data_IF_532964948435
#
_entry.id   IF_532964948435
#
_cell.length_a   1.000
_cell.length_b   1.000
_cell.length_c   1.000
_cell.angle_alpha   90.00
_cell.angle_beta   90.00
_cell.angle_gamma   90.00
#
_symmetry.space_group_name_H-M   'P 1'
#
loop_
_entity.id
_entity.type
_entity.pdbx_description
1 polymer ?
#
# COMPACT_ATOMS: atom_id res chain seq x y z
N UNK A 1 11.15 3.99 23.51
CA UNK A 1 10.02 5.76 23.16
C UNK A 1 9.90 4.94 21.40
N UNK A 2 8.13 5.26 21.39
CA UNK A 2 7.66 4.72 19.48
C UNK A 2 8.79 5.30 18.92
N UNK A 3 9.07 4.71 17.47
CA UNK A 3 9.70 5.32 16.31
C UNK A 3 8.43 6.29 15.50
N UNK A 4 9.52 7.16 14.88
CA UNK A 4 8.56 8.66 14.24
C UNK A 4 7.01 7.70 13.46
N UNK A 5 6.48 8.60 13.11
CA UNK A 5 5.02 8.79 12.36
C UNK A 5 5.55 9.29 11.32
N UNK A 6 5.03 8.04 9.96
CA UNK A 6 5.08 8.30 8.34
C UNK A 6 3.79 9.23 8.16
N UNK A 7 4.32 10.37 7.96
CA UNK A 7 3.31 10.91 7.39
C UNK A 7 2.77 11.52 5.62
N UNK A 8 3.37 10.13 5.31
CA UNK A 8 2.73 10.11 3.59
C UNK A 8 1.41 9.44 2.82
N UNK A 9 0.70 9.10 3.75
CA UNK A 9 -1.06 8.88 3.42
C UNK A 9 -1.38 9.76 3.97
N UNK A 10 -2.39 10.72 3.04
CA UNK A 10 -3.40 11.69 3.24
C UNK A 10 -4.57 11.39 3.36
N UNK A 11 -4.93 10.00 3.47
CA UNK A 11 -6.10 9.47 3.70
C UNK A 11 -6.19 8.57 5.07
N UNK A 12 -7.01 8.13 5.58
CA UNK A 12 -7.47 7.04 6.69
C UNK A 12 -7.07 6.04 6.24
N UNK A 13 -5.53 5.32 6.57
CA UNK A 13 -4.64 4.12 6.82
C UNK A 13 -5.90 3.27 7.52
N UNK A 14 -6.06 2.03 6.00
CA UNK A 14 -6.84 0.84 6.62
C UNK A 14 -6.07 -0.07 6.47
N UNK A 15 -5.23 -0.84 5.28
CA UNK A 15 -4.50 -1.86 5.24
C UNK A 15 -2.91 -1.47 5.53
N UNK A 16 -1.88 -2.66 6.37
CA UNK A 16 -0.79 -2.41 6.18
C UNK A 16 -0.16 -3.85 6.73
N UNK A 17 0.80 -4.22 5.85
CA UNK A 17 1.33 -5.50 5.66
C UNK A 17 2.84 -5.12 5.61
N UNK A 18 3.71 -5.91 6.21
CA UNK A 18 5.65 -6.20 5.82
C UNK A 18 5.59 -7.00 5.20
N UNK A 19 6.55 -6.71 4.69
CA UNK A 19 7.15 -8.28 3.96
C UNK A 19 8.30 -9.05 4.35
N UNK A 20 8.41 -10.20 4.05
CA UNK A 20 8.87 -11.86 4.74
C UNK A 20 10.07 -11.12 5.72
N UNK A 21 10.73 -10.26 5.16
CA UNK A 21 12.01 -9.31 6.00
C UNK A 21 11.61 -8.26 7.24
N UNK A 22 10.64 -7.77 7.15
CA UNK A 22 10.28 -6.40 7.58
C UNK A 22 10.77 -5.19 7.46
N UNK A 23 11.11 -5.15 5.57
CA UNK A 23 12.27 -3.71 5.71
C UNK A 23 11.28 -2.86 4.73
N UNK A 24 10.10 -3.61 3.84
CA UNK A 24 8.77 -2.96 2.76
C UNK A 24 8.26 -3.27 3.76
N UNK A 25 7.07 -2.40 3.62
CA UNK A 25 5.72 -1.69 4.39
C UNK A 25 4.88 -1.87 3.03
N UNK A 26 3.74 -2.31 2.79
CA UNK A 26 2.67 -1.45 2.47
C UNK A 26 1.53 -1.13 3.10
N UNK A 27 1.21 0.20 2.37
CA UNK A 27 -0.02 0.97 3.20
C UNK A 27 -0.91 1.19 2.16
N UNK A 28 -1.80 1.05 2.37
CA UNK A 28 -3.54 0.72 1.90
C UNK A 28 -4.48 2.29 2.51
N UNK A 29 -4.51 3.43 2.19
CA UNK A 29 -4.94 4.54 2.55
C UNK A 29 -6.46 4.34 1.81
N UNK A 30 -7.30 4.80 2.32
CA UNK A 30 -9.09 4.40 1.44
C UNK A 30 -9.88 4.92 2.14
N UNK A 31 -10.39 6.01 1.83
CA UNK A 31 -11.52 6.37 2.15
C UNK A 31 -11.85 7.51 1.03
N UNK A 32 -11.06 8.83 0.21
CA UNK A 32 -11.57 9.69 -0.64
C UNK A 32 -10.15 9.59 -1.76
N UNK A 33 -9.18 8.99 -1.31
CA UNK A 33 -8.02 9.16 -2.35
C UNK A 33 -7.18 7.75 -2.93
N UNK A 34 -8.08 6.74 -1.89
CA UNK A 34 -7.90 5.51 -2.59
C UNK A 34 -6.31 4.76 -3.03
N UNK A 35 -5.44 5.52 -1.78
CA UNK A 35 -4.33 5.23 -2.66
C UNK A 35 -3.11 3.80 -1.95
N UNK A 36 -1.77 3.69 -2.62
CA UNK A 36 -1.48 2.52 -2.18
C UNK A 36 0.02 2.93 -2.12
N UNK A 37 0.95 2.86 -1.12
CA UNK A 37 1.70 3.10 -1.01
C UNK A 37 2.94 2.47 -0.46
N UNK A 38 4.55 2.21 -0.73
CA UNK A 38 5.32 1.28 -0.52
C UNK A 38 6.35 2.35 0.30
N UNK A 39 6.58 1.90 1.09
CA UNK A 39 8.16 2.16 2.68
C UNK A 39 8.88 1.42 2.55
N UNK A 40 10.18 1.69 2.59
CA UNK A 40 11.29 1.31 3.44
C UNK A 40 11.37 2.09 4.93
N UNK A 41 11.81 0.91 5.75
CA UNK A 41 11.30 1.10 7.15
C UNK A 41 12.51 0.30 7.50
N UNK A 42 13.47 -0.15 7.03
CA UNK A 42 14.64 -0.41 7.48
C UNK A 42 15.53 0.12 9.07
N UNK A 43 15.46 1.74 8.14
CA UNK A 43 15.94 2.38 9.57
C UNK A 43 14.21 3.18 10.15
N UNK A 44 14.48 2.26 11.28
CA UNK A 44 13.00 2.72 12.00
C UNK A 44 13.02 4.13 12.22
N UNK A 45 14.36 4.73 12.53
CA UNK A 45 14.36 6.27 12.68
C UNK A 45 13.85 7.51 11.58
N UNK A 46 14.05 6.68 10.39
CA UNK A 46 14.23 7.24 8.87
C UNK A 46 12.98 6.38 7.84
N UNK A 47 12.28 5.84 8.09
CA UNK A 47 11.27 5.57 7.09
C UNK A 47 11.41 6.41 5.42
N UNK A 48 10.94 6.05 4.40
CA UNK A 48 10.75 6.95 3.82
C UNK A 48 10.29 5.92 2.09
N UNK A 49 9.19 6.69 1.35
CA UNK A 49 8.09 6.00 0.70
C UNK A 49 9.34 5.51 -0.65
N UNK A 50 8.87 4.61 -0.86
CA UNK A 50 9.68 3.74 -2.26
C UNK A 50 9.16 4.60 -3.33
N UNK A 51 8.89 5.05 -4.28
CA UNK A 51 8.61 5.10 -5.27
C UNK A 51 7.49 5.86 -5.67
N UNK A 52 6.32 5.96 -6.57
CA UNK A 52 5.20 6.67 -6.95
C UNK A 52 3.99 6.23 -5.73
N UNK A 53 3.21 7.41 -5.48
CA UNK A 53 1.97 6.49 -4.42
C UNK A 53 1.27 6.28 -5.67
N UNK A 54 0.73 4.75 -5.29
CA UNK A 54 -0.35 4.12 -6.72
C UNK A 54 -2.06 4.62 -6.36
N UNK A 55 -2.78 5.18 -7.00
CA UNK A 55 -3.86 6.03 -6.79
C UNK A 55 -5.05 4.92 -7.36
N UNK A 56 -5.87 4.24 -7.04
CA UNK A 56 -7.10 3.84 -7.58
C UNK A 56 -8.24 4.94 -8.36
N UNK A 57 -8.82 3.98 -8.93
CA UNK A 57 -9.90 5.21 -9.52
C UNK A 57 -10.79 5.75 -8.83
N UNK A 58 -11.06 6.52 -8.94
CA UNK A 58 -12.24 8.02 -8.01
C UNK A 58 -13.11 7.20 -7.75
N UNK A 59 -14.03 6.15 -9.18
CA UNK A 59 -15.24 5.46 -8.63
C UNK A 59 -15.01 4.25 -7.78
N UNK A 60 -13.58 3.40 -7.55
CA UNK A 60 -13.72 2.12 -7.10
C UNK A 60 -13.76 2.60 -5.57
N UNK A 61 -14.46 1.17 -5.18
CA UNK A 61 -15.09 1.12 -3.42
C UNK A 61 -13.81 1.57 -2.65
N UNK A 62 -14.38 2.40 -1.19
CA UNK A 62 -12.69 2.32 -0.74
C UNK A 62 -11.87 0.84 -0.14
N UNK A 63 -11.19 1.51 0.05
CA UNK A 63 -10.11 0.04 0.57
C UNK A 63 -10.66 -0.46 2.03
N UNK A 64 -10.80 -1.73 2.16
CA UNK A 64 -10.93 -2.09 3.74
C UNK A 64 -10.13 -1.89 4.18
N UNK A 65 -9.68 -2.57 5.78
CA UNK A 65 -8.66 -2.95 6.70
C UNK A 65 -7.76 -3.76 6.25
N UNK A 66 -8.36 -5.39 5.13
CA UNK A 66 -7.38 -6.14 4.93
C UNK A 66 -6.33 -6.00 3.86
N UNK A 67 -5.23 -6.23 3.97
CA UNK A 67 -4.27 -6.35 3.35
C UNK A 67 -3.19 -7.00 3.17
N UNK A 68 -2.60 -7.79 2.52
CA UNK A 68 -1.16 -8.55 2.33
C UNK A 68 -0.13 -8.35 1.13
N UNK A 69 1.12 -8.26 1.57
CA UNK A 69 2.24 -7.73 0.69
C UNK A 69 2.97 -9.19 0.47
N UNK A 70 3.43 -9.43 -0.38
CA UNK A 70 4.09 -10.32 -1.35
C UNK A 70 5.00 -10.64 -0.39
N UNK A 71 5.71 -11.79 0.09
CA UNK A 71 7.43 -12.24 0.81
C UNK A 71 8.44 -11.13 0.26
N UNK A 72 8.46 -11.20 -0.75
CA UNK A 72 9.46 -10.54 -1.84
C UNK A 72 8.89 -8.97 -2.09
N UNK A 73 8.13 -8.47 -1.07
CA UNK A 73 8.05 -6.90 -0.94
C UNK A 73 7.61 -6.41 -2.50
N UNK A 74 6.88 -7.04 -3.45
CA UNK A 74 6.73 -6.42 -4.58
C UNK A 74 5.24 -6.57 -5.13
N UNK A 75 4.20 -7.19 -4.45
CA UNK A 75 3.16 -7.58 -4.73
C UNK A 75 2.17 -6.97 -3.89
N UNK A 76 1.75 -6.18 -3.98
CA UNK A 76 0.25 -5.82 -2.72
C UNK A 76 -1.01 -5.78 -2.75
N UNK A 77 -2.24 -6.88 -2.11
CA UNK A 77 -3.27 -7.32 -2.03
C UNK A 77 -3.85 -6.18 -1.29
N UNK A 78 -4.93 -5.53 -1.55
CA UNK A 78 -5.73 -4.73 -0.36
C UNK A 78 -7.59 -5.15 -0.86
N UNK A 79 -7.75 -6.00 -0.03
CA UNK A 79 -9.72 -5.87 0.16
C UNK A 79 -10.23 -4.07 -0.09
N UNK A 80 -11.44 -4.25 -0.72
CA UNK A 80 -12.13 -3.03 -0.69
C UNK A 80 -13.60 -3.60 0.10
N UNK A 81 -14.19 -2.49 0.20
CA UNK A 81 -15.27 -1.80 1.58
C UNK A 81 -16.87 -3.24 0.96
N UNK A 82 -16.52 -3.45 -0.74
CA UNK A 82 -17.67 -3.81 -1.32
C UNK A 82 -17.04 -5.51 -1.62
N UNK A 83 -16.01 -6.01 -1.36
CA UNK A 83 -15.77 -7.76 -1.29
C UNK A 83 -14.79 -8.06 -2.49
N UNK A 84 -14.19 -6.88 -3.23
CA UNK A 84 -13.70 -6.55 -4.58
C UNK A 84 -12.22 -6.74 -3.49
N UNK A 85 -11.23 -7.16 -4.08
CA UNK A 85 -9.57 -7.29 -3.89
C UNK A 85 -8.83 -6.70 -5.01
N UNK A 86 -7.46 -5.36 -4.82
CA UNK A 86 -6.88 -4.62 -5.78
C UNK A 86 -5.05 -5.26 -5.65
N UNK A 87 -5.10 -5.65 -6.49
CA UNK A 87 -4.07 -6.22 -7.04
C UNK A 87 -3.21 -4.99 -7.41
N UNK A 88 -1.69 -4.81 -6.52
CA UNK A 88 -0.85 -3.90 -6.92
C UNK A 88 0.57 -4.18 -6.94
N UNK A 89 1.29 -3.93 -8.08
CA UNK A 89 2.36 -4.38 -8.82
C UNK A 89 3.42 -3.12 -8.26
N UNK A 90 4.44 -3.49 -7.66
CA UNK A 90 5.49 -2.47 -7.25
C UNK A 90 7.23 -3.04 -7.57
N UNK A 91 7.14 -3.75 -8.70
CA UNK A 91 8.19 -4.39 -9.37
C UNK A 91 9.36 -3.56 -9.94
N UNK A 92 8.82 -2.27 -10.38
CA UNK A 92 8.91 -1.20 -10.77
C UNK A 92 8.51 0.30 -9.79
N UNK A 93 8.74 0.40 -8.55
CA UNK A 93 8.37 1.52 -7.98
C UNK A 93 8.38 2.79 -8.42
N UNK A 94 9.01 3.10 -9.56
CA UNK A 94 8.60 4.54 -10.26
C UNK A 94 7.48 4.15 -10.91
N UNK A 95 6.89 3.14 -11.39
CA UNK A 95 6.06 2.84 -12.47
C UNK A 95 5.02 1.70 -11.53
N UNK A 96 4.31 2.08 -10.46
CA UNK A 96 3.63 0.92 -9.41
C UNK A 96 2.52 0.43 -10.70
N UNK A 97 1.70 -0.60 -11.29
CA UNK A 97 0.35 -0.43 -12.22
C UNK A 97 -0.38 -1.99 -11.20
N UNK A 98 -1.40 -1.84 -11.86
CA UNK A 98 -2.59 -2.01 -11.23
C UNK A 98 -2.87 -3.27 -11.67
N UNK A 99 -2.65 -4.65 -11.28
CA UNK A 99 -2.77 -5.97 -12.33
C UNK A 99 -4.11 -6.05 -12.44
N UNK A 100 -4.28 -6.46 -13.66
CA UNK A 100 -5.59 -6.20 -14.69
C UNK A 100 -6.74 -6.67 -14.11
N UNK A 101 -7.67 -5.98 -14.96
CA UNK A 101 -9.24 -6.09 -14.05
C UNK A 101 -9.88 -6.50 -13.59
N UNK A 102 -10.39 -6.61 -12.51
CA UNK A 102 -11.30 -7.02 -11.69
C UNK A 102 -12.21 -7.71 -12.80
N UNK A 103 -12.59 -9.13 -12.38
CA UNK A 103 -13.66 -9.72 -13.26
C UNK A 103 -14.74 -9.16 -12.98
#
# INVERSE_FOLDING_TARGET
>A
MPGPVINGPNDPVFGLSFDATGRRLGVAAGAIDNTVTMWDVATTQHPFQIGRIARNSQDAPPYSGAGTLTPNGRVFAVGDTVGGVQVWDFRDPARPVKFGPAL
#
